data_IF_062955010554
#
_entry.id   IF_062955010554
#
_cell.length_a   1.000
_cell.length_b   1.000
_cell.length_c   1.000
_cell.angle_alpha   90.00
_cell.angle_beta   90.00
_cell.angle_gamma   90.00
#
_symmetry.space_group_name_H-M   'P 1'
#
loop_
_entity.id
_entity.type
_entity.pdbx_description
1 polymer ?
#
# COMPACT_ATOMS: atom_id res chain seq x y z
N UNK A 1 17.68 -5.45 -7.65
CA UNK A 1 17.04 -6.31 -7.51
C UNK A 1 17.30 -7.66 -8.42
N UNK A 2 16.14 -8.74 -7.75
CA UNK A 2 16.46 -9.69 -8.86
C UNK A 2 14.81 -9.91 -8.89
N UNK A 3 14.51 -10.15 -10.06
CA UNK A 3 13.24 -10.99 -10.90
C UNK A 3 13.34 -12.73 -11.45
N UNK A 4 12.57 -13.47 -10.87
CA UNK A 4 12.75 -15.05 -11.23
C UNK A 4 10.83 -15.53 -11.24
N UNK A 5 10.92 -16.75 -12.36
CA UNK A 5 9.51 -16.81 -12.17
C UNK A 5 8.41 -16.46 -13.73
N UNK A 6 7.56 -16.81 -13.81
CA UNK A 6 6.61 -16.49 -15.23
C UNK A 6 4.97 -15.87 -14.57
N UNK A 7 4.52 -15.07 -15.39
CA UNK A 7 3.29 -15.11 -15.40
C UNK A 7 2.89 -15.38 -16.53
N UNK A 8 1.37 -16.72 -16.50
CA UNK A 8 0.69 -17.63 -17.37
C UNK A 8 -1.21 -17.25 -17.05
N UNK A 9 -1.81 -16.06 -17.61
CA UNK A 9 -2.99 -16.14 -17.45
C UNK A 9 -3.67 -17.58 -17.74
N UNK A 10 -3.06 -18.52 -18.73
CA UNK A 10 -3.80 -19.64 -19.12
C UNK A 10 -3.04 -20.93 -18.12
N UNK A 11 -1.90 -20.34 -17.42
CA UNK A 11 -1.31 -21.70 -16.82
C UNK A 11 -1.24 -21.83 -14.76
N UNK A 12 -0.19 -21.93 -14.78
CA UNK A 12 0.65 -21.63 -13.50
C UNK A 12 1.36 -20.15 -13.32
N UNK A 13 1.38 -19.39 -12.27
CA UNK A 13 1.99 -18.02 -12.26
C UNK A 13 3.13 -18.65 -10.85
N UNK A 14 4.21 -18.19 -10.88
CA UNK A 14 5.41 -18.24 -9.95
C UNK A 14 6.04 -16.77 -10.00
N UNK A 15 5.70 -15.48 -10.35
CA UNK A 15 6.50 -14.99 -10.32
C UNK A 15 7.01 -13.90 -9.09
N UNK A 16 8.40 -13.91 -8.67
CA UNK A 16 8.94 -13.08 -7.36
C UNK A 16 9.55 -11.68 -7.93
N UNK A 17 9.75 -11.01 -7.51
CA UNK A 17 10.62 -9.56 -8.14
C UNK A 17 10.63 -9.14 -6.06
N UNK A 18 12.07 -8.46 -6.34
CA UNK A 18 12.55 -7.77 -5.04
C UNK A 18 13.18 -7.29 -5.72
N UNK A 19 13.14 -5.88 -4.68
CA UNK A 19 14.19 -4.57 -5.19
C UNK A 19 14.47 -4.27 -3.61
N UNK A 20 15.96 -4.09 -3.12
CA UNK A 20 16.31 -3.59 -2.14
C UNK A 20 17.42 -2.54 -2.58
N UNK A 21 17.40 -1.01 -1.85
CA UNK A 21 18.39 -0.14 -2.20
C UNK A 21 19.79 -1.05 -1.29
N UNK A 22 20.99 -0.75 -1.75
CA UNK A 22 22.18 -1.09 -1.68
C UNK A 22 22.88 -0.35 -0.74
N UNK A 23 22.69 0.51 -0.82
CA UNK A 23 23.37 1.99 0.10
C UNK A 23 21.98 2.95 1.00
N UNK A 24 21.97 4.33 0.55
CA UNK A 24 20.98 5.63 0.74
C UNK A 24 19.32 4.87 -0.18
N UNK A 25 18.26 5.39 0.73
CA UNK A 25 17.30 5.08 0.12
C UNK A 25 16.97 5.93 -0.94
N UNK A 26 16.31 4.96 -2.15
CA UNK A 26 15.78 5.49 -3.21
C UNK A 26 14.58 6.77 -3.08
N UNK A 27 14.78 7.87 -3.42
CA UNK A 27 14.09 9.07 -2.81
C UNK A 27 12.81 9.36 -3.91
N UNK A 28 11.93 9.28 -4.40
CA UNK A 28 10.43 9.45 -5.45
C UNK A 28 9.89 10.69 -4.75
N UNK A 29 9.91 11.87 -6.20
CA UNK A 29 8.54 12.30 -5.79
C UNK A 29 7.98 12.82 -6.31
N UNK A 30 6.42 12.19 -6.13
CA UNK A 30 5.50 12.02 -7.01
C UNK A 30 4.20 13.23 -6.66
N UNK A 31 3.45 13.21 -7.87
CA UNK A 31 2.38 14.09 -7.97
C UNK A 31 2.72 15.50 -8.67
N UNK A 32 1.96 16.34 -8.15
CA UNK A 32 1.83 18.11 -8.95
C UNK A 32 3.18 18.87 -7.97
N UNK A 33 4.19 19.49 -8.81
CA UNK A 33 5.06 19.94 -8.41
C UNK A 33 4.46 21.17 -7.42
N UNK A 34 3.55 21.57 -7.51
CA UNK A 34 3.07 22.20 -6.21
C UNK A 34 2.52 22.09 -5.05
N UNK A 35 2.60 20.67 -4.72
CA UNK A 35 2.00 19.63 -3.77
C UNK A 35 2.84 18.27 -4.03
N UNK A 36 3.86 17.85 -3.87
CA UNK A 36 4.59 16.74 -3.71
C UNK A 36 4.67 15.57 -2.48
N UNK A 37 4.13 14.57 -2.90
CA UNK A 37 4.39 13.36 -2.46
C UNK A 37 5.93 12.95 -2.48
N UNK A 38 6.95 12.88 -1.24
CA UNK A 38 8.29 12.29 -1.32
C UNK A 38 8.44 11.28 -0.40
N UNK A 39 8.74 10.24 -1.28
CA UNK A 39 8.57 8.93 -0.84
C UNK A 39 10.06 8.05 -0.66
N UNK A 40 10.50 7.84 0.40
CA UNK A 40 11.88 7.58 0.13
C UNK A 40 11.80 5.75 0.61
N UNK A 41 12.35 5.16 0.25
CA UNK A 41 12.44 3.50 -0.19
C UNK A 41 13.22 2.67 0.40
N UNK A 42 13.38 1.65 0.51
CA UNK A 42 14.42 1.15 1.22
C UNK A 42 14.37 -0.31 0.60
N UNK A 43 13.05 -0.74 0.46
CA UNK A 43 12.82 -2.34 -0.35
C UNK A 43 10.94 -2.22 -0.80
N UNK A 44 10.93 -2.83 -1.55
CA UNK A 44 9.71 -3.84 -2.52
C UNK A 44 10.03 -5.26 -2.37
N UNK A 45 8.54 -5.63 -2.52
CA UNK A 45 8.63 -6.82 -3.04
C UNK A 45 7.16 -7.26 -3.73
N UNK A 46 7.51 -7.85 -5.14
CA UNK A 46 6.13 -8.64 -5.11
C UNK A 46 6.10 -9.87 -5.36
N UNK A 47 4.65 -10.31 -5.28
CA UNK A 47 5.19 -11.93 -5.92
C UNK A 47 3.75 -12.20 -6.04
N UNK A 48 3.25 -12.82 -7.65
CA UNK A 48 2.53 -13.46 -7.88
C UNK A 48 2.37 -15.46 -8.21
N UNK A 49 1.39 -16.26 -7.34
CA UNK A 49 1.41 -17.22 -7.69
C UNK A 49 0.10 -18.07 -7.37
N UNK A 50 0.50 -19.24 -8.47
CA UNK A 50 -0.90 -20.00 -8.50
C UNK A 50 -1.72 -20.29 -9.60
N UNK A 51 -2.97 -20.33 -9.50
CA UNK A 51 -3.76 -20.23 -10.91
C UNK A 51 -3.63 -18.86 -11.58
N UNK A 52 -2.63 -19.32 -13.16
CA UNK A 52 -3.09 -17.88 -13.78
C UNK A 52 -4.09 -16.41 -13.91
N UNK A 53 -5.13 -16.81 -14.23
CA UNK A 53 -6.29 -15.77 -14.21
C UNK A 53 -6.67 -15.40 -12.61
N UNK A 54 -6.07 -15.65 -11.79
CA UNK A 54 -7.08 -15.18 -10.74
C UNK A 54 -5.60 -15.59 -9.39
N UNK A 55 -4.47 -15.14 -9.39
CA UNK A 55 -3.26 -15.87 -8.69
C UNK A 55 -3.74 -15.19 -7.22
N UNK A 56 -2.62 -15.48 -6.09
CA UNK A 56 -2.79 -15.17 -5.04
C UNK A 56 -1.16 -13.89 -5.21
N UNK A 57 -1.37 -12.92 -5.04
CA UNK A 57 -0.45 -11.94 -4.99
C UNK A 57 -0.22 -11.05 -3.44
N UNK A 58 1.29 -10.93 -3.65
CA UNK A 58 1.61 -10.41 -2.36
C UNK A 58 2.40 -9.23 -2.73
N UNK A 59 1.91 -8.14 -1.89
CA UNK A 59 3.38 -6.96 -2.56
C UNK A 59 4.03 -6.45 -1.12
N UNK A 60 5.05 -6.25 -0.90
CA UNK A 60 5.64 -5.72 0.31
C UNK A 60 6.30 -4.12 0.12
N UNK A 61 6.65 -3.29 0.85
CA UNK A 61 7.14 -2.30 0.80
C UNK A 61 7.98 -2.09 1.96
N UNK A 62 8.90 -1.16 1.84
CA UNK A 62 9.65 -0.85 3.14
C UNK A 62 10.02 0.77 2.87
N UNK A 63 9.60 1.41 3.38
CA UNK A 63 9.64 2.88 3.57
C UNK A 63 10.65 3.60 4.75
N UNK A 64 11.18 4.37 4.48
CA UNK A 64 12.10 5.08 5.37
C UNK A 64 11.21 6.18 6.33
N UNK A 65 10.42 6.93 5.08
CA UNK A 65 9.72 7.90 5.25
C UNK A 65 8.65 7.99 3.86
N UNK A 66 7.55 8.68 4.27
CA UNK A 66 6.70 8.95 3.27
C UNK A 66 6.43 11.12 3.93
N UNK A 67 5.89 12.13 2.96
CA UNK A 67 6.14 13.52 3.31
C UNK A 67 5.07 13.95 1.93
N UNK A 68 3.77 14.24 2.85
CA UNK A 68 2.91 14.77 2.18
C UNK A 68 2.07 15.87 2.93
N UNK A 69 1.94 16.72 2.00
CA UNK A 69 0.67 18.10 2.58
C UNK A 69 1.36 18.24 4.76
N UNK A 70 2.81 18.85 4.69
CA UNK A 70 2.89 19.06 6.23
C UNK A 70 2.69 17.53 6.79
N UNK A 71 2.25 16.29 6.53
CA UNK A 71 2.74 15.44 7.33
C UNK A 71 3.39 14.55 6.82
N UNK A 72 4.23 13.42 7.62
CA UNK A 72 5.42 13.13 7.39
C UNK A 72 5.25 11.44 8.47
N UNK A 73 5.21 10.47 7.64
CA UNK A 73 5.40 8.99 8.37
C UNK A 73 6.57 8.57 8.08
N UNK A 74 7.00 7.53 9.43
CA UNK A 74 8.62 7.54 9.47
C UNK A 74 8.55 6.23 9.67
N UNK A 75 8.87 5.26 9.02
CA UNK A 75 9.54 3.69 8.82
C UNK A 75 8.01 2.86 9.15
N UNK A 76 7.46 3.13 7.77
CA UNK A 76 6.52 2.47 6.86
C UNK A 76 6.80 1.55 6.22
N UNK A 77 5.83 0.40 7.01
CA UNK A 77 5.72 -0.93 5.88
C UNK A 77 4.33 -1.02 6.03
N UNK A 78 4.34 -1.35 4.34
CA UNK A 78 2.64 -1.61 3.62
C UNK A 78 3.20 -3.18 3.33
N UNK A 79 1.96 -4.28 3.25
CA UNK A 79 1.30 -5.67 2.85
C UNK A 79 0.43 -5.01 2.10
N UNK A 80 0.53 -5.42 0.85
CA UNK A 80 -0.68 -5.91 0.58
C UNK A 80 -0.69 -7.30 -0.17
N UNK A 81 -2.04 -8.19 0.54
CA UNK A 81 -2.31 -9.72 0.07
C UNK A 81 -3.91 -9.05 -1.20
N UNK A 82 -3.97 -10.77 -2.12
CA UNK A 82 -5.11 -10.90 -2.12
C UNK A 82 -4.90 -12.15 -2.76
N UNK A 83 -5.92 -12.57 -2.74
CA UNK A 83 -6.51 -14.31 -3.12
C UNK A 83 -7.15 -14.29 -3.84
N UNK A 84 -6.78 -14.43 -5.26
CA UNK A 84 -7.55 -14.43 -6.38
C UNK A 84 -7.65 -12.93 -7.48
N UNK A 85 -6.74 -12.19 -7.61
CA UNK A 85 -6.90 -11.22 -8.16
C UNK A 85 -6.58 -11.36 -9.61
N UNK A 86 -8.47 -11.00 -10.68
CA UNK A 86 -8.21 -11.13 -11.89
C UNK A 86 -7.06 -10.53 -12.41
N UNK A 87 -6.29 -10.78 -13.04
CA UNK A 87 -5.24 -9.96 -14.01
C UNK A 87 -5.55 -9.14 -15.20
N UNK A 88 -6.25 -9.73 -15.96
CA UNK A 88 -6.87 -9.30 -17.01
C UNK A 88 -7.98 -8.00 -16.57
N UNK A 89 -9.18 -8.72 -15.68
CA UNK A 89 -10.03 -7.14 -15.19
C UNK A 89 -9.50 -6.52 -13.99
N UNK A 90 -8.28 -6.41 -13.78
CA UNK A 90 -7.10 -6.08 -12.94
C UNK A 90 -8.52 -5.84 -11.25
N UNK A 91 -9.36 -6.16 -11.10
CA UNK A 91 -9.96 -6.64 -9.88
C UNK A 91 -9.85 -8.00 -9.26
N UNK A 92 -10.62 -7.56 -7.71
CA UNK A 92 -10.78 -8.45 -6.83
C UNK A 92 -10.46 -8.42 -5.54
N UNK A 93 -10.36 -9.36 -4.40
CA UNK A 93 -10.51 -8.87 -3.13
C UNK A 93 -8.49 -8.58 -2.93
N UNK A 94 -8.88 -7.38 -1.75
CA UNK A 94 -7.60 -7.04 -1.55
C UNK A 94 -7.54 -6.40 0.26
N UNK A 95 -6.27 -6.93 0.65
CA UNK A 95 -6.22 -6.73 1.92
C UNK A 95 -4.94 -6.13 2.09
N UNK A 96 -5.04 -5.05 2.97
CA UNK A 96 -4.39 -3.86 2.93
C UNK A 96 -3.25 -3.88 4.50
N UNK A 97 -1.88 -3.85 5.25
CA UNK A 97 -1.78 -3.64 6.13
C UNK A 97 -0.49 -2.91 6.32
N UNK A 98 -0.66 -1.94 6.96
CA UNK A 98 0.33 -0.55 7.25
C UNK A 98 0.83 -0.37 8.37
N UNK A 99 1.91 -0.56 8.99
CA UNK A 99 2.27 0.22 9.83
C UNK A 99 3.36 0.97 10.12
N UNK A 100 2.91 1.94 10.79
CA UNK A 100 3.81 3.02 10.50
C UNK A 100 5.27 2.95 11.97
N UNK A 101 6.55 3.60 12.30
CA UNK A 101 7.11 3.36 13.66
C UNK A 101 6.96 5.03 14.14
N UNK A 102 5.87 6.02 13.24
CA UNK A 102 5.51 7.15 13.85
C UNK A 102 4.95 8.07 12.83
N UNK A 103 3.78 8.85 13.01
CA UNK A 103 3.57 10.22 12.07
C UNK A 103 3.47 11.42 13.16
N UNK A 104 3.89 12.59 12.05
CA UNK A 104 4.05 13.43 12.66
C UNK A 104 3.23 14.54 11.48
N UNK A 105 2.42 15.47 11.73
CA UNK A 105 1.80 16.43 11.04
C UNK A 105 1.53 17.91 12.19
N UNK A 106 1.32 18.48 10.78
CA UNK A 106 1.75 19.90 11.30
C UNK A 106 0.12 20.49 11.70
N UNK A 107 -0.67 20.05 11.67
CA UNK A 107 -2.45 19.92 11.96
C UNK A 107 -2.34 19.77 14.01
N UNK A 108 -1.83 21.13 14.30
CA UNK A 108 -2.08 20.90 16.02
C UNK A 108 -2.86 19.75 16.74
N UNK A 109 -3.91 20.09 16.06
CA UNK A 109 -5.11 19.20 16.41
C UNK A 109 -5.23 17.67 16.38
N UNK A 110 -4.71 16.65 15.93
CA UNK A 110 -4.13 15.70 15.37
C UNK A 110 -2.90 15.12 15.69
N UNK A 111 -1.94 15.93 16.05
CA UNK A 111 -0.47 15.36 16.90
C UNK A 111 -0.57 14.28 18.30
N UNK A 112 -1.55 15.03 18.90
CA UNK A 112 -1.65 13.84 20.35
C UNK A 112 -2.05 12.55 19.98
N UNK A 113 -3.25 12.19 18.89
CA UNK A 113 -3.87 10.86 18.26
C UNK A 113 -3.04 10.29 17.88
N UNK A 114 -1.85 10.58 17.08
CA UNK A 114 -0.82 9.66 16.09
C UNK A 114 0.08 10.07 16.71
N UNK A 115 0.79 10.37 18.24
CA UNK A 115 2.04 10.17 18.73
C UNK A 115 2.14 8.51 18.54
N UNK A 116 3.01 8.03 18.26
CA UNK A 116 3.85 6.69 18.57
C UNK A 116 3.53 6.31 17.22
N UNK A 117 3.55 4.66 17.62
CA UNK A 117 3.06 3.26 16.37
C UNK A 117 1.65 3.74 15.99
N UNK A 118 1.22 3.76 14.60
CA UNK A 118 0.21 3.73 13.88
C UNK A 118 0.16 2.25 13.30
N UNK A 119 -1.14 2.13 13.38
CA UNK A 119 -1.33 0.76 12.21
C UNK A 119 -2.75 1.06 11.53
N UNK A 120 -2.45 0.95 10.37
CA UNK A 120 -3.70 0.01 9.52
C UNK A 120 -4.18 -1.02 8.79
N UNK A 121 -5.33 -1.17 9.15
CA UNK A 121 -5.67 -2.49 8.27
C UNK A 121 -6.93 -2.13 7.58
N UNK A 122 -7.03 -2.70 6.43
CA UNK A 122 -7.73 -2.44 5.35
C UNK A 122 -8.05 -3.58 4.28
N UNK A 123 -9.70 -3.92 4.41
CA UNK A 123 -9.64 -5.80 3.50
C UNK A 123 -11.13 -4.70 2.64
N UNK A 124 -11.18 -5.33 1.42
CA UNK A 124 -12.24 -4.88 0.67
C UNK A 124 -11.91 -5.09 -1.12
N UNK A 125 -12.30 -5.10 -2.38
CA UNK A 125 -11.84 -5.37 -3.35
C UNK A 125 -12.15 -3.96 -4.12
N UNK A 126 -10.68 -4.05 -5.01
CA UNK A 126 -10.55 -3.38 -6.30
C UNK A 126 -11.59 -3.66 -7.52
N UNK A 127 -11.64 -2.87 -8.50
CA UNK A 127 -11.69 -3.24 -9.73
C UNK A 127 -11.46 -1.60 -10.82
N UNK A 128 -11.54 -1.85 -12.27
CA UNK A 128 -11.52 -0.49 -12.87
C UNK A 128 -12.22 0.47 -12.51
N UNK A 129 -13.35 0.46 -11.67
CA UNK A 129 -15.02 1.41 -11.70
C UNK A 129 -14.50 1.69 -10.60
N UNK A 130 -14.30 0.74 -9.58
CA UNK A 130 -14.49 1.30 -8.11
C UNK A 130 -13.44 0.54 -7.10
N UNK A 131 -13.66 1.24 -6.08
CA UNK A 131 -12.64 0.99 -4.64
C UNK A 131 -13.66 0.68 -3.76
N UNK A 132 -14.06 -1.06 -3.08
CA UNK A 132 -14.58 -0.67 -1.93
C UNK A 132 -14.27 -1.06 -0.79
N UNK A 133 -14.09 -0.56 0.32
CA UNK A 133 -13.59 -0.78 2.09
C UNK A 133 -14.87 -1.20 2.05
N UNK A 134 -14.75 -2.80 2.28
CA UNK A 134 -15.63 -3.54 3.39
C UNK A 134 -15.61 -3.16 5.04
N UNK A 135 -13.89 -3.11 5.69
CA UNK A 135 -13.35 -3.05 6.46
C UNK A 135 -12.42 -1.88 6.16
N UNK A 136 -12.22 -0.90 7.30
CA UNK A 136 -11.37 0.12 7.56
C UNK A 136 -10.76 0.38 9.10
N UNK A 137 -9.40 -0.36 9.34
CA UNK A 137 -8.93 0.03 11.06
C UNK A 137 -7.80 1.04 11.09
N UNK A 138 -8.00 2.13 11.70
CA UNK A 138 -6.90 3.00 12.38
C UNK A 138 -6.55 2.89 13.19
N UNK A 139 -5.53 2.59 14.18
CA UNK A 139 -5.23 2.65 15.48
C UNK A 139 -3.51 3.12 15.99
N UNK A 140 -4.14 4.02 17.10
CA UNK A 140 -2.51 3.75 17.54
C UNK A 140 -2.92 4.09 19.27
N UNK A 141 -1.86 4.38 19.78
CA UNK A 141 -2.21 4.34 21.57
C UNK A 141 -3.44 5.56 21.91
N UNK A 142 -4.09 6.64 21.54
CA UNK A 142 -4.77 7.45 21.34
C UNK A 142 -5.79 7.31 20.45
N UNK A 143 -6.24 6.96 19.37
CA UNK A 143 -6.76 6.59 18.72
C UNK A 143 -7.05 4.70 18.22
N UNK A 144 -8.79 4.91 17.81
CA UNK A 144 -9.04 3.87 17.46
C UNK A 144 -10.18 4.36 16.97
N UNK A 145 -10.36 3.46 15.33
CA UNK A 145 -11.22 4.40 14.24
C UNK A 145 -11.47 3.03 13.21
N UNK A 146 -12.45 3.09 13.03
CA UNK A 146 -13.26 2.33 11.78
C UNK A 146 -13.22 3.03 10.37
N UNK A 147 -13.32 2.29 9.64
CA UNK A 147 -14.16 3.31 8.55
C UNK A 147 -14.54 2.07 7.08
N UNK A 148 -15.81 2.40 6.82
CA UNK A 148 -16.18 1.74 5.37
C UNK A 148 -16.60 2.71 4.32
N UNK A 149 -15.82 2.00 3.03
CA UNK A 149 -16.45 3.49 1.98
C UNK A 149 -16.40 2.72 0.64
N UNK A 150 -16.92 2.89 0.09
CA UNK A 150 -17.23 2.85 -1.45
C UNK A 150 -16.83 4.06 -2.32
N UNK A 151 -15.86 3.85 -3.46
CA UNK A 151 -15.03 5.08 -4.33
C UNK A 151 -15.41 4.85 -5.18
N UNK A 152 -16.09 5.57 -6.24
CA UNK A 152 -16.18 5.57 -7.79
C UNK A 152 -14.83 6.08 -8.46
N UNK A 153 -14.25 5.73 -9.50
CA UNK A 153 -12.84 6.10 -10.07
C UNK A 153 -13.57 7.19 -11.18
N UNK A 154 -15.16 7.19 -11.67
CA UNK A 154 -15.29 8.09 -12.45
C UNK A 154 -15.51 9.58 -12.26
N UNK A 155 -15.83 9.73 -10.78
CA UNK A 155 -15.78 11.03 -10.10
C UNK A 155 -14.32 11.60 -9.66
N UNK A 156 -13.11 10.88 -9.96
CA UNK A 156 -11.54 11.23 -9.57
C UNK A 156 -10.95 12.05 -10.61
N UNK A 157 -11.17 11.92 -12.26
CA UNK A 157 -11.07 12.37 -13.34
C UNK A 157 -11.41 14.12 -13.54
#
# INVERSE_FOLDING_TARGET
>A
GTAAGIIDPNGASDLSVELAAKGPPVVLSLGAAAQPVTVAITGATARAFGGGKAPIIDIGASLVSVVAGGTRVDDLVAEIHSDGFDIQDRSGPVTIKLIAGGLNTDVATLAPLVTGRVTADLAGSVSKDEIVVDQGTLRSDALNASVTSKVTLADLA
#
